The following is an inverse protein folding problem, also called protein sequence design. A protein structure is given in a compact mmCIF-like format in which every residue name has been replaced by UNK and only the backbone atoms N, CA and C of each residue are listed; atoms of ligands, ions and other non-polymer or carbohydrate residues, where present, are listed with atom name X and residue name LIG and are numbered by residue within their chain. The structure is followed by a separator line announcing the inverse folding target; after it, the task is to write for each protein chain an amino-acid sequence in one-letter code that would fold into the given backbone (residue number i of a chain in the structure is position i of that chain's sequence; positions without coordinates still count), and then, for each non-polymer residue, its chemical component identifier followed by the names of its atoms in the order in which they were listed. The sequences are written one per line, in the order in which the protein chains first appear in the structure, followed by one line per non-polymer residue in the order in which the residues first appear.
data_IF_437886379751
#
_entry.id   IF_437886379751
#
_cell.length_a   1.000
_cell.length_b   1.000
_cell.length_c   1.000
_cell.angle_alpha   90.00
_cell.angle_beta   90.00
_cell.angle_gamma   90.00
#
_symmetry.space_group_name_H-M   'P 1'
#
loop_
_entity.id
_entity.type
_entity.pdbx_description
1 polymer ?
#
# COMPACT_ATOMS: atom_id res chain seq x y z
N UNK A 1 -0.76 -19.28 -30.34
CA UNK A 1 -0.93 -18.05 -30.20
C UNK A 1 -2.41 -17.95 -30.56
N UNK A 2 -4.01 -17.45 -30.23
CA UNK A 2 -5.11 -17.59 -30.75
C UNK A 2 -5.73 -15.88 -29.92
N UNK A 3 -6.82 -15.87 -30.35
CA UNK A 3 -8.02 -14.77 -30.01
C UNK A 3 -8.84 -15.06 -28.74
N UNK A 4 -8.48 -14.23 -27.49
CA UNK A 4 -9.71 -13.86 -26.46
C UNK A 4 -10.66 -12.88 -26.88
N UNK A 5 -11.91 -13.02 -26.80
CA UNK A 5 -13.13 -12.50 -26.58
C UNK A 5 -13.30 -11.80 -25.57
N UNK A 6 -13.87 -11.10 -25.16
CA UNK A 6 -14.62 -10.75 -23.52
C UNK A 6 -16.10 -10.46 -24.35
N UNK A 7 -17.22 -10.93 -23.91
CA UNK A 7 -18.29 -10.33 -24.38
C UNK A 7 -19.44 -9.72 -22.82
N UNK A 8 -19.90 -8.98 -22.84
CA UNK A 8 -21.13 -8.64 -21.92
C UNK A 8 -22.48 -9.36 -21.75
N UNK A 9 -22.36 -10.05 -20.81
CA UNK A 9 -23.60 -11.00 -20.90
C UNK A 9 -24.91 -9.85 -20.43
N UNK A 10 -26.26 -10.22 -21.00
CA UNK A 10 -27.30 -9.42 -20.62
C UNK A 10 -27.48 -9.21 -18.85
N UNK A 11 -26.69 -10.57 -17.91
CA UNK A 11 -27.30 -10.25 -16.71
C UNK A 11 -26.16 -9.18 -15.96
N UNK A 12 -25.12 -8.21 -16.69
CA UNK A 12 -24.35 -7.29 -16.35
C UNK A 12 -22.72 -8.04 -16.22
N UNK A 13 -22.86 -9.60 -16.23
CA UNK A 13 -21.46 -10.64 -15.95
C UNK A 13 -20.54 -10.26 -17.47
N UNK A 14 -19.26 -10.50 -17.72
CA UNK A 14 -18.54 -11.07 -18.52
C UNK A 14 -18.48 -12.07 -18.60
N UNK A 15 -18.11 -12.54 -20.29
CA UNK A 15 -17.76 -14.13 -20.70
C UNK A 15 -16.26 -13.55 -21.23
N UNK A 16 -15.39 -14.79 -20.76
CA UNK A 16 -14.37 -14.97 -21.77
C UNK A 16 -14.16 -15.95 -22.90
N UNK A 17 -14.09 -15.91 -24.08
CA UNK A 17 -14.36 -16.67 -24.97
C UNK A 17 -13.27 -16.97 -26.05
N UNK A 18 -12.65 -18.81 -26.20
CA UNK A 18 -11.04 -18.49 -26.89
C UNK A 18 -11.39 -19.68 -28.25
N UNK A 19 -10.73 -18.52 -29.31
CA UNK A 19 -10.56 -19.40 -31.05
C UNK A 19 -8.97 -18.92 -30.95
N UNK A 20 -8.30 -20.03 -31.85
CA UNK A 20 -7.16 -20.00 -32.52
C UNK A 20 -7.22 -19.36 -33.80
N UNK A 21 -8.42 -18.67 -34.31
CA UNK A 21 -8.79 -18.21 -35.53
C UNK A 21 -9.78 -16.89 -35.24
N UNK A 22 -9.39 -16.07 -36.30
CA UNK A 22 -10.20 -14.63 -36.45
C UNK A 22 -11.65 -15.00 -36.70
N UNK A 23 -11.63 -15.92 -37.63
CA UNK A 23 -13.23 -16.35 -38.02
C UNK A 23 -14.10 -17.29 -36.96
N UNK A 24 -13.19 -18.26 -36.03
CA UNK A 24 -13.86 -18.87 -35.23
C UNK A 24 -14.52 -17.94 -34.08
N UNK A 25 -13.96 -16.86 -33.85
CA UNK A 25 -14.34 -15.88 -33.16
C UNK A 25 -16.63 -15.75 -34.06
N UNK A 26 -16.57 -15.67 -34.71
CA UNK A 26 -17.93 -15.35 -35.56
C UNK A 26 -18.67 -16.49 -34.94
N UNK A 27 -18.20 -17.15 -34.18
CA UNK A 27 -19.16 -18.51 -33.67
C UNK A 27 -19.95 -17.76 -32.10
N UNK A 28 -18.61 -17.01 -31.47
CA UNK A 28 -19.73 -16.44 -30.16
C UNK A 28 -20.82 -15.73 -30.50
N UNK A 29 -21.81 -15.28 -29.65
CA UNK A 29 -23.18 -14.19 -29.94
C UNK A 29 -22.20 -13.44 -28.89
N UNK A 30 -23.29 -12.47 -29.19
CA UNK A 30 -22.65 -10.97 -28.06
C UNK A 30 -21.45 -10.42 -28.52
N UNK A 31 -21.04 -10.24 -29.50
CA UNK A 31 -20.15 -9.23 -30.13
C UNK A 31 -21.06 -8.18 -30.46
N UNK A 32 -20.55 -6.75 -29.59
CA UNK A 32 -20.84 -5.54 -29.77
C UNK A 32 -19.66 -4.59 -29.77
N UNK A 33 -19.75 -3.70 -29.96
CA UNK A 33 -18.94 -2.36 -30.50
C UNK A 33 -18.20 -2.29 -29.41
N UNK A 34 -18.46 -2.66 -28.25
CA UNK A 34 -17.81 -2.32 -26.97
C UNK A 34 -17.17 -3.50 -26.28
N UNK A 35 -16.88 -4.73 -27.27
CA UNK A 35 -16.18 -6.16 -27.15
C UNK A 35 -14.62 -5.88 -27.05
N UNK A 36 -13.84 -6.40 -26.16
CA UNK A 36 -12.27 -6.50 -26.09
C UNK A 36 -11.87 -7.70 -26.72
N UNK A 37 -11.08 -8.33 -27.98
CA UNK A 37 -10.31 -8.74 -27.94
C UNK A 37 -8.81 -8.58 -27.81
N UNK A 38 -8.34 -10.04 -27.70
CA UNK A 38 -6.99 -9.33 -27.68
C UNK A 38 -6.09 -10.67 -27.76
N UNK A 39 -5.27 -11.05 -28.63
CA UNK A 39 -4.27 -12.35 -28.95
C UNK A 39 -3.30 -12.62 -28.21
N UNK A 40 -3.26 -14.00 -27.62
CA UNK A 40 -2.64 -14.29 -26.29
C UNK A 40 -2.77 -16.09 -26.70
N UNK A 41 -2.08 -16.66 -25.61
CA UNK A 41 -2.02 -18.17 -25.38
C UNK A 41 -3.28 -18.24 -24.50
N UNK A 42 -4.27 -19.81 -24.61
CA UNK A 42 -5.34 -20.01 -24.46
C UNK A 42 -5.21 -19.90 -22.95
N UNK A 43 -4.26 -20.45 -22.58
CA UNK A 43 -4.04 -19.90 -20.71
C UNK A 43 -3.97 -18.86 -20.62
N UNK A 44 -3.53 -17.95 -20.73
CA UNK A 44 -3.67 -16.24 -20.72
C UNK A 44 -5.34 -15.78 -20.36
N UNK A 45 -6.14 -16.68 -19.38
CA UNK A 45 -7.62 -16.18 -19.72
C UNK A 45 -7.36 -15.16 -18.64
N UNK A 46 -8.53 -13.84 -18.72
CA UNK A 46 -8.06 -12.45 -18.29
C UNK A 46 -9.22 -13.15 -16.42
N UNK A 47 -8.94 -12.70 -15.47
CA UNK A 47 -9.58 -12.70 -14.62
C UNK A 47 -10.70 -10.78 -14.01
N UNK A 48 -11.80 -11.30 -13.57
CA UNK A 48 -12.55 -10.00 -12.78
C UNK A 48 -11.67 -9.32 -11.95
N UNK A 49 -11.25 -8.30 -11.71
CA UNK A 49 -10.87 -7.74 -10.79
C UNK A 49 -11.30 -8.07 -9.01
N UNK A 50 -12.49 -8.07 -8.95
CA UNK A 50 -13.37 -8.64 -7.92
C UNK A 50 -13.76 -9.79 -7.57
N UNK A 51 -12.99 -10.30 -8.25
CA UNK A 51 -13.26 -12.11 -8.24
C UNK A 51 -11.76 -12.74 -8.27
N UNK A 52 -10.60 -11.96 -7.93
CA UNK A 52 -9.43 -12.98 -8.16
C UNK A 52 -8.90 -12.08 -6.42
N UNK A 53 -8.11 -13.18 -6.09
CA UNK A 53 -7.84 -12.42 -4.59
C UNK A 53 -6.60 -11.98 -4.66
N UNK A 54 -5.70 -12.13 -5.82
CA UNK A 54 -4.42 -11.12 -5.82
C UNK A 54 -4.77 -9.45 -6.22
N UNK A 55 -5.86 -9.31 -7.43
CA UNK A 55 -6.45 -8.33 -7.48
C UNK A 55 -7.37 -7.40 -6.68
N UNK A 56 -7.87 -8.59 -6.50
CA UNK A 56 -9.64 -7.45 -5.51
C UNK A 56 -9.04 -6.35 -5.01
N UNK A 57 -8.36 -5.99 -3.75
CA UNK A 57 -8.07 -4.93 -3.50
C UNK A 57 -7.53 -3.71 -4.08
N UNK A 58 -7.26 -3.73 -5.47
CA UNK A 58 -6.76 -2.71 -6.51
C UNK A 58 -8.79 -1.94 -6.62
N UNK A 59 -9.50 -2.68 -6.64
CA UNK A 59 -11.09 -1.71 -6.17
C UNK A 59 -10.80 -1.16 -5.55
N UNK A 60 -10.35 -1.31 -4.52
CA UNK A 60 -10.23 -0.83 -2.80
C UNK A 60 -9.60 0.47 -2.72
N UNK A 61 -10.09 1.66 -2.70
CA UNK A 61 -9.55 2.76 -2.82
C UNK A 61 -8.24 3.24 -1.83
N UNK A 62 -8.83 3.05 -1.00
CA UNK A 62 -7.65 3.07 -0.28
C UNK A 62 -6.62 2.14 0.00
N UNK A 63 -6.32 1.07 -1.07
CA UNK A 63 -5.09 0.37 -1.07
C UNK A 63 -4.33 0.99 -2.81
N UNK A 64 -4.79 1.50 -3.65
CA UNK A 64 -4.89 2.78 -4.30
C UNK A 64 -4.51 3.76 -4.23
N UNK A 65 -4.38 4.24 -3.14
CA UNK A 65 -3.89 5.60 -2.17
C UNK A 65 -2.94 5.12 -1.46
N UNK A 66 -2.56 3.34 -1.04
CA UNK A 66 -1.64 3.24 -0.24
C UNK A 66 -0.37 3.18 -1.19
N UNK A 67 -0.16 2.24 -2.70
CA UNK A 67 0.99 2.34 -3.46
C UNK A 67 0.58 3.40 -3.75
N UNK A 68 0.14 4.43 -4.41
CA UNK A 68 0.17 5.87 -5.12
C UNK A 68 0.89 6.72 -3.61
N UNK A 69 1.00 6.53 -2.89
CA UNK A 69 1.87 7.41 -1.65
C UNK A 69 3.24 6.73 -1.66
N UNK A 70 3.31 4.76 -1.64
CA UNK A 70 4.77 4.81 -1.62
C UNK A 70 5.27 4.85 -2.51
N UNK A 71 5.03 5.41 -3.99
CA UNK A 71 5.78 5.75 -5.09
C UNK A 71 5.73 7.39 -5.36
N UNK A 72 4.95 8.50 -4.57
CA UNK A 72 5.02 9.65 -4.62
C UNK A 72 6.59 9.76 -3.06
N UNK A 73 6.19 9.00 -2.22
CA UNK A 73 7.49 9.09 -1.05
C UNK A 73 8.74 8.64 -1.80
N UNK A 74 8.85 7.79 -2.93
CA UNK A 74 10.16 7.36 -3.69
C UNK A 74 10.74 8.20 -4.22
N UNK A 75 9.11 8.97 -4.67
CA UNK A 75 10.06 10.05 -6.26
C UNK A 75 10.50 11.48 -5.75
N UNK A 76 9.91 11.78 -4.09
CA UNK A 76 10.24 12.98 -3.50
C UNK A 76 11.45 13.17 -2.70
N UNK A 77 11.45 11.75 -1.94
CA UNK A 77 13.43 11.71 -1.43
C UNK A 77 13.86 11.24 -2.40
N UNK A 78 13.78 11.23 -3.86
CA UNK A 78 14.84 11.41 -4.13
C UNK A 78 15.13 12.48 -5.01
N UNK A 79 14.03 13.26 -5.01
CA UNK A 79 14.63 14.94 -5.70
C UNK A 79 15.32 15.24 -4.68
N UNK A 80 14.85 15.04 -2.86
CA UNK A 80 15.81 15.48 -2.09
C UNK A 80 17.28 14.70 -1.90
N UNK A 81 17.35 13.51 -2.51
CA UNK A 81 18.78 13.11 -2.77
C UNK A 81 19.15 12.44 -1.16
N UNK A 82 17.84 11.51 -0.87
CA UNK A 82 18.09 10.76 0.39
C UNK A 82 17.90 9.17 -0.72
N UNK A 83 18.33 8.30 -0.36
CA UNK A 83 18.66 7.34 -1.07
C UNK A 83 17.64 6.44 -0.25
N UNK A 84 16.08 5.97 -1.02
CA UNK A 84 15.12 4.89 -0.23
C UNK A 84 15.60 3.85 -1.19
N UNK A 85 15.75 2.36 -0.32
CA UNK A 85 15.69 1.68 -0.85
C UNK A 85 14.29 0.69 -0.47
N UNK A 86 13.74 0.05 -1.30
CA UNK A 86 12.66 -0.78 -1.10
C UNK A 86 13.22 -2.05 -0.26
N UNK A 87 12.38 -2.38 1.11
CA UNK A 87 12.84 -3.27 1.97
C UNK A 87 11.97 -4.60 1.32
N UNK A 88 12.82 -5.69 1.50
CA UNK A 88 12.09 -6.93 0.67
C UNK A 88 11.23 -7.07 1.62
N UNK A 89 9.96 -8.09 1.04
CA UNK A 89 8.96 -8.45 2.13
C UNK A 89 8.75 -10.19 1.89
N UNK A 90 9.92 -10.27 1.29
CA UNK A 90 10.22 -12.13 1.43
C UNK A 90 9.94 -12.92 3.22
N UNK A 91 8.94 -13.85 2.58
CA UNK A 91 8.91 -14.41 3.90
C UNK A 91 9.92 -15.12 4.63
N UNK A 92 10.79 -15.50 3.67
CA UNK A 92 12.33 -16.67 4.08
C UNK A 92 13.71 -15.49 4.95
N UNK A 93 13.44 -14.21 3.97
CA UNK A 93 14.23 -13.31 4.81
C UNK A 93 13.47 -12.86 6.24
N UNK A 94 12.14 -13.20 5.91
CA UNK A 94 11.16 -12.52 7.21
C UNK A 94 11.22 -13.76 8.50
N UNK A 95 11.49 -14.65 8.24
CA UNK A 95 11.53 -15.65 9.16
C UNK A 95 12.85 -15.43 10.28
N UNK A 96 13.69 -15.37 9.58
CA UNK A 96 14.80 -14.66 10.37
C UNK A 96 14.83 -14.19 12.13
N UNK A 97 14.05 -12.83 11.30
CA UNK A 97 13.18 -11.70 12.71
C UNK A 97 12.39 -11.95 13.04
N UNK A 98 11.68 -13.42 12.79
CA UNK A 98 9.98 -13.86 13.29
C UNK A 98 11.06 -15.19 14.64
N UNK A 99 11.80 -15.41 14.42
CA UNK A 99 12.60 -16.48 15.08
C UNK A 99 13.11 -15.97 16.21
N UNK A 100 13.72 -15.08 15.79
CA UNK A 100 14.45 -13.88 17.20
C UNK A 100 13.56 -13.29 18.19
N UNK A 101 12.33 -13.60 17.78
CA UNK A 101 11.38 -12.80 18.63
C UNK A 101 10.22 -13.14 19.08
N UNK A 102 9.45 -13.21 19.86
CA UNK A 102 7.84 -13.83 20.36
C UNK A 102 7.22 -12.37 19.83
N UNK A 103 7.76 -11.47 19.54
CA UNK A 103 6.30 -10.67 19.62
C UNK A 103 6.24 -10.25 18.22
N UNK A 104 5.11 -9.90 17.94
CA UNK A 104 4.78 -9.63 16.37
C UNK A 104 5.38 -8.47 15.85
N UNK A 105 6.62 -8.54 14.61
CA UNK A 105 7.44 -7.53 14.12
C UNK A 105 6.90 -7.05 12.65
N UNK A 106 7.41 -5.86 11.95
CA UNK A 106 6.88 -5.46 10.85
C UNK A 106 8.09 -4.31 10.38
N UNK A 107 8.28 -4.86 9.03
CA UNK A 107 9.58 -3.84 8.63
C UNK A 107 8.58 -2.75 7.95
N UNK A 108 9.43 -1.21 7.55
CA UNK A 108 9.03 -0.38 7.28
C UNK A 108 8.64 -0.55 5.35
N UNK A 109 8.55 -0.14 4.73
CA UNK A 109 8.55 -0.03 3.25
C UNK A 109 9.37 0.17 2.72
N UNK A 110 10.55 1.59 3.38
CA UNK A 110 11.73 1.66 2.92
C UNK A 110 12.72 1.90 3.70
N UNK A 111 14.46 2.09 3.39
CA UNK A 111 15.36 1.80 4.15
C UNK A 111 15.93 3.46 3.62
N UNK A 112 15.65 4.43 4.06
CA UNK A 112 16.78 5.90 3.68
C UNK A 112 18.59 5.33 4.05
N UNK A 113 19.02 4.76 3.14
CA UNK A 113 20.70 4.16 3.41
C UNK A 113 21.65 4.94 4.44
N UNK A 114 21.94 6.29 3.66
CA UNK A 114 22.75 7.71 4.15
C UNK A 114 22.03 7.69 5.96
N UNK A 115 21.13 7.96 5.86
CA UNK A 115 20.25 7.88 7.61
C UNK A 115 20.26 6.60 8.24
N UNK A 116 20.10 5.51 7.48
CA UNK A 116 19.81 4.33 8.17
C UNK A 116 18.69 4.16 9.01
N UNK A 117 17.58 4.89 8.36
CA UNK A 117 16.24 5.07 8.88
C UNK A 117 15.10 3.87 8.05
N UNK A 118 14.34 3.38 9.11
CA UNK A 118 12.73 2.77 7.83
C UNK A 118 11.85 3.25 7.87
N UNK A 119 11.87 3.23 7.11
CA UNK A 119 9.90 4.11 6.41
C UNK A 119 8.84 3.27 6.22
N UNK A 120 7.68 4.03 7.33
CA UNK A 120 7.08 3.07 7.06
C UNK A 120 5.94 3.87 6.18
N UNK A 121 5.38 3.76 5.12
CA UNK A 121 4.72 5.06 4.19
C UNK A 121 3.05 4.68 4.28
N UNK A 122 2.42 5.83 4.84
CA UNK A 122 0.95 5.95 4.83
C UNK A 122 0.02 6.96 4.29
N UNK A 123 -1.03 6.71 3.57
CA UNK A 123 -1.84 7.94 2.89
C UNK A 123 -3.25 7.25 3.83
N UNK A 124 -3.28 8.72 4.92
CA UNK A 124 -4.71 8.72 5.53
C UNK A 124 -5.28 9.85 5.63
N UNK A 125 -6.33 9.35 5.96
CA UNK A 125 -7.35 11.02 6.45
C UNK A 125 -7.29 11.35 7.42
N UNK A 126 -7.27 12.48 7.54
CA UNK A 126 -6.66 13.61 8.57
C UNK A 126 -8.17 13.87 9.27
N UNK A 127 -8.22 13.48 10.41
CA UNK A 127 -9.61 13.50 10.92
C UNK A 127 -9.61 15.29 12.35
N UNK A 128 -10.15 15.94 12.24
CA UNK A 128 -10.13 16.88 13.06
C UNK A 128 -8.48 17.33 13.43
N UNK A 129 -7.60 17.13 12.52
CA UNK A 129 -6.34 17.77 12.91
C UNK A 129 -5.42 16.44 13.85
N UNK A 130 -5.93 15.28 13.42
CA UNK A 130 -5.42 13.81 13.92
C UNK A 130 -5.33 12.70 13.04
N UNK A 131 -4.26 12.10 12.59
CA UNK A 131 -3.78 11.15 12.65
C UNK A 131 -4.32 9.35 13.06
N UNK A 132 -4.70 8.79 12.60
CA UNK A 132 -5.48 7.50 13.52
C UNK A 132 -4.48 6.25 13.09
N UNK A 133 -3.62 5.52 13.69
CA UNK A 133 -2.36 4.71 13.31
C UNK A 133 -3.10 3.61 14.27
N UNK A 134 -3.08 2.29 13.66
CA UNK A 134 -3.36 1.30 14.57
C UNK A 134 -2.56 0.84 15.68
N UNK A 135 -2.98 0.96 16.66
CA UNK A 135 -2.22 0.59 17.67
C UNK A 135 -1.54 -0.79 17.65
N UNK A 136 -1.89 -2.01 17.00
CA UNK A 136 -0.73 -3.17 16.70
C UNK A 136 0.38 -3.03 16.27
N UNK A 137 0.13 -2.40 14.87
CA UNK A 137 1.00 -1.86 13.66
C UNK A 137 2.30 -0.89 14.69
N UNK A 138 1.73 -0.03 15.59
CA UNK A 138 2.71 1.02 16.04
C UNK A 138 3.76 -0.49 17.04
N UNK A 139 3.28 -0.65 18.04
CA UNK A 139 3.52 -2.43 18.36
C UNK A 139 4.86 -3.07 17.68
N UNK A 140 3.96 -3.07 16.84
CA UNK A 140 4.87 -4.05 15.62
C UNK A 140 6.13 -3.46 15.03
N UNK A 141 6.18 -2.10 14.57
CA UNK A 141 7.15 -1.20 14.38
C UNK A 141 8.28 -1.21 15.32
N UNK A 142 7.70 -0.87 16.80
CA UNK A 142 8.06 -0.61 18.22
C UNK A 142 9.45 -1.98 18.51
N UNK A 143 8.68 -2.99 18.01
CA UNK A 143 9.13 -4.34 18.27
C UNK A 143 10.56 -4.34 17.29
N UNK A 144 10.34 -4.12 16.16
CA UNK A 144 11.49 -4.05 14.71
C UNK A 144 12.39 -3.32 14.97
N UNK A 145 12.37 -2.14 15.94
CA UNK A 145 13.00 -1.24 15.71
C UNK A 145 14.03 -1.38 17.55
N UNK A 146 13.62 -1.82 18.02
CA UNK A 146 14.08 -2.76 19.42
C UNK A 146 15.27 -3.80 18.63
N UNK A 147 14.90 -4.75 17.97
CA UNK A 147 15.25 -5.82 16.98
C UNK A 147 16.43 -5.55 16.76
N UNK A 148 16.38 -4.07 15.38
CA UNK A 148 17.42 -4.38 14.33
C UNK A 148 18.38 -2.58 14.71
N UNK A 149 17.56 -2.12 16.22
CA UNK A 149 18.57 -1.04 16.44
C UNK A 149 18.55 -0.04 15.51
N UNK A 150 17.45 -0.33 14.11
CA UNK A 150 17.53 0.59 13.30
C UNK A 150 16.09 1.95 13.47
N UNK A 151 16.12 3.25 13.95
CA UNK A 151 15.37 3.73 14.05
C UNK A 151 13.83 3.94 12.97
N UNK A 152 12.74 3.85 13.07
CA UNK A 152 11.42 3.30 12.47
C UNK A 152 10.48 4.95 12.60
N UNK A 153 10.35 5.56 11.49
CA UNK A 153 9.54 6.85 11.19
C UNK A 153 8.73 6.18 10.10
N UNK A 154 7.17 7.50 10.41
CA UNK A 154 5.99 7.16 9.28
C UNK A 154 6.47 8.25 8.18
N UNK A 155 5.79 8.14 7.21
CA UNK A 155 5.88 9.08 6.09
C UNK A 155 4.30 9.13 5.61
N UNK A 156 3.26 9.74 6.53
CA UNK A 156 2.15 10.19 6.08
C UNK A 156 1.69 11.08 5.40
N UNK A 157 1.00 10.34 4.10
CA UNK A 157 0.47 11.57 3.43
C UNK A 157 -1.44 11.91 3.58
N UNK A 158 -1.55 12.72 3.68
CA UNK A 158 -2.82 12.89 2.98
C UNK A 158 -3.99 12.35 2.16
N UNK A 159 -4.90 11.62 2.78
CA UNK A 159 -5.96 10.77 1.67
C UNK A 159 -6.69 11.59 1.11
N UNK A 160 -7.36 11.89 -0.19
CA UNK A 160 -8.18 12.74 -1.08
C UNK A 160 -8.52 11.30 -2.03
N UNK A 161 -9.44 10.86 -1.50
CA UNK A 161 -9.99 9.41 -2.53
C UNK A 161 -9.37 8.16 -2.39
N UNK A 162 -8.63 8.03 -3.79
CA UNK A 162 -7.92 7.26 -4.12
C UNK A 162 -6.21 7.85 -3.81
N UNK A 163 -6.23 8.74 -4.02
CA UNK A 163 -4.97 9.85 -4.18
C UNK A 163 -4.04 10.07 -2.74
N UNK A 164 -3.25 10.32 -2.65
CA UNK A 164 -2.46 11.48 -1.94
C UNK A 164 -2.27 12.66 -2.13
N UNK A 165 -2.61 13.57 -1.25
CA UNK A 165 -2.50 14.71 -1.41
C UNK A 165 -1.39 15.28 -2.15
N UNK A 166 -1.03 15.98 -3.02
CA UNK A 166 0.39 16.39 -3.19
C UNK A 166 1.16 17.33 -2.07
N UNK A 167 2.46 17.59 -1.94
CA UNK A 167 3.02 17.88 -0.51
C UNK A 167 2.55 18.04 0.45
N UNK A 168 1.51 17.01 0.97
CA UNK A 168 0.95 17.24 2.45
C UNK A 168 1.76 15.95 3.34
N UNK A 169 3.21 15.13 2.83
CA UNK A 169 4.16 14.35 3.80
C UNK A 169 4.07 15.04 4.79
N UNK A 170 3.97 14.46 6.04
CA UNK A 170 3.82 14.26 7.44
C UNK A 170 4.98 13.36 8.10
N UNK A 171 6.61 13.82 8.95
CA UNK A 171 7.15 12.43 9.28
C UNK A 171 6.66 12.59 10.30
N UNK A 172 7.05 11.70 10.67
CA UNK A 172 6.78 11.54 12.52
C UNK A 172 7.74 10.17 13.02
N UNK A 173 8.37 10.19 14.11
CA UNK A 173 9.11 8.90 14.70
C UNK A 173 8.45 8.50 15.46
N UNK A 174 8.53 6.79 15.10
CA UNK A 174 8.11 6.00 16.06
C UNK A 174 8.16 5.95 17.73
N UNK A 175 9.97 6.72 18.13
CA UNK A 175 10.01 6.63 19.23
C UNK A 175 9.35 8.33 19.86
N UNK A 176 8.84 9.27 18.95
CA UNK A 176 8.36 10.25 19.35
C UNK A 176 6.62 9.88 20.05
N UNK A 177 6.17 9.33 18.84
CA UNK A 177 4.67 8.67 19.30
C UNK A 177 4.27 7.88 21.13
N UNK A 178 5.36 7.09 20.59
CA UNK A 178 5.43 6.36 22.37
C UNK A 178 6.20 7.40 23.50
N UNK A 179 6.64 8.23 23.40
CA UNK A 179 7.37 9.44 24.44
C UNK A 179 6.21 10.19 24.87
N UNK A 180 5.69 10.43 23.73
CA UNK A 180 4.27 11.16 23.70
C UNK A 180 2.63 10.40 23.81
N UNK A 181 2.81 9.25 24.20
CA UNK A 181 1.36 8.17 24.54
C UNK A 181 1.39 9.00 26.06
N UNK A 182 -0.23 8.95 26.01
CA UNK A 182 -0.98 9.25 27.42
C UNK A 182 -0.20 10.98 27.70
N UNK A 183 -0.02 11.62 26.62
CA UNK A 183 -0.19 12.99 26.64
C UNK A 183 -0.31 13.82 25.91
N UNK A 184 0.19 14.12 24.51
CA UNK A 184 -0.70 14.40 23.45
C UNK A 184 -0.71 13.55 22.69
N UNK A 185 -0.46 11.97 22.97
CA UNK A 185 -0.69 10.91 21.95
C UNK A 185 -2.02 10.13 22.72
N UNK A 186 -3.07 9.96 22.19
CA UNK A 186 -3.84 9.27 23.07
C UNK A 186 -4.75 8.05 22.25
N UNK A 187 -4.72 7.17 23.19
CA UNK A 187 -5.32 5.65 22.73
C UNK A 187 -6.63 5.56 22.34
N UNK A 188 -7.43 5.33 21.17
CA UNK A 188 -8.81 5.47 21.16
C UNK A 188 -9.51 3.99 21.09
N UNK A 189 -10.30 3.58 22.45
CA UNK A 189 -10.71 2.38 22.09
C UNK A 189 -11.57 1.79 21.28
N UNK A 190 -12.47 2.49 20.74
CA UNK A 190 -12.81 2.23 19.57
C UNK A 190 -12.69 1.45 18.30
N UNK A 191 -11.72 2.53 18.08
CA UNK A 191 -10.78 2.29 16.57
C UNK A 191 -9.55 1.21 17.09
N UNK A 192 -9.38 1.26 18.19
CA UNK A 192 -7.76 1.03 18.52
C UNK A 192 -6.80 1.14 17.66
N UNK A 193 -6.76 2.82 17.44
CA UNK A 193 -5.51 3.73 17.00
C UNK A 193 -5.21 4.69 18.26
N UNK A 194 -3.85 4.87 17.96
CA UNK A 194 -3.40 5.60 18.63
C UNK A 194 -3.60 7.20 17.58
N UNK A 195 -4.39 8.26 18.35
CA UNK A 195 -4.43 9.56 17.78
C UNK A 195 -3.39 10.59 17.77
N UNK A 196 -2.66 10.57 16.65
CA UNK A 196 -1.43 11.54 16.91
C UNK A 196 -2.03 12.83 16.58
N UNK A 197 -1.79 13.73 16.66
CA UNK A 197 -1.93 15.04 16.41
C UNK A 197 -0.68 15.19 15.23
N UNK A 198 -1.30 16.36 14.63
CA UNK A 198 -0.49 16.43 12.69
C UNK A 198 -0.02 17.38 13.52
N UNK A 199 -0.15 18.72 14.74
CA UNK A 199 1.08 19.61 15.18
C UNK A 199 2.40 18.09 16.11
N UNK A 200 2.40 17.14 15.46
CA UNK A 200 3.91 16.63 16.28
C UNK A 200 4.57 16.41 15.32
N UNK A 201 4.11 16.22 13.99
CA UNK A 201 4.63 15.13 12.76
C UNK A 201 5.20 17.00 12.21
N UNK A 202 6.41 16.54 11.40
CA UNK A 202 7.52 17.77 10.74
C UNK A 202 6.95 17.67 9.23
N UNK A 203 6.71 18.71 8.33
CA UNK A 203 6.49 18.57 7.28
C UNK A 203 7.59 18.36 6.64
N UNK A 204 7.28 17.42 5.22
CA UNK A 204 7.89 16.97 4.49
C UNK A 204 9.15 16.29 5.24
N UNK A 205 10.45 16.01 4.73
CA UNK A 205 11.64 15.56 5.60
C UNK A 205 12.43 16.43 6.12
N UNK A 206 11.95 17.81 6.54
CA UNK A 206 12.63 18.52 7.60
C UNK A 206 12.84 18.06 9.10
N UNK A 207 11.93 16.89 9.54
CA UNK A 207 12.26 15.91 10.47
C UNK A 207 13.59 15.21 10.41
N UNK A 208 14.09 14.42 9.32
CA UNK A 208 15.09 13.71 9.22
C UNK A 208 16.84 13.61 9.86
#
# INVERSE_FOLDING_TARGET
MGYHLITRRNDGTIANHFSETLEGLCQFDGIAADSIIYQAAEQWTPSIVGDDNTYKLLAEDWFRAGIRAQWQFYEEAKCQKLIPEKINQDKESFQAYTSATTSSIKRGDYLLRAKNIEIEVKCLTLYGGHYYLPYSAMKSHQAMQKLSSTPVWFAIYERQADTPVPDSLHMVSVADIFEQNNKCVQYEKKSKCLRVPQSMTSQGFSGL
#
